data_IF_145470563676
#
_entry.id   IF_145470563676
#
_cell.length_a   1.000
_cell.length_b   1.000
_cell.length_c   1.000
_cell.angle_alpha   90.00
_cell.angle_beta   90.00
_cell.angle_gamma   90.00
#
_symmetry.space_group_name_H-M   'P 1'
#
loop_
_entity.id
_entity.type
_entity.pdbx_description
1 polymer ?
#
# COMPACT_ATOMS: atom_id res chain seq x y z
N UNK A 1 -5.27 1.86 -15.89
CA UNK A 1 -5.56 0.48 -15.12
C UNK A 1 -6.83 0.45 -14.39
N UNK A 2 -7.17 -0.48 -14.80
CA UNK A 2 -8.48 -1.26 -14.33
C UNK A 2 -7.96 -1.67 -13.08
N UNK A 3 -8.58 -1.10 -11.87
CA UNK A 3 -8.25 -2.16 -10.79
C UNK A 3 -9.01 -3.10 -10.78
N UNK A 4 -8.88 -4.71 -11.22
CA UNK A 4 -9.95 -5.66 -11.19
C UNK A 4 -9.52 -6.36 -9.22
N UNK A 5 -11.07 -5.91 -9.53
CA UNK A 5 -11.25 -6.48 -7.22
C UNK A 5 -11.94 -6.03 -6.85
N UNK A 6 -13.05 -5.93 -7.17
CA UNK A 6 -14.68 -5.33 -5.98
C UNK A 6 -14.13 -6.14 -4.89
N UNK A 7 -13.43 -5.50 -3.98
CA UNK A 7 -13.14 -6.50 -2.83
C UNK A 7 -13.97 -4.80 -1.87
N UNK A 8 -15.24 -5.05 -1.22
CA UNK A 8 -16.05 -4.47 -0.69
C UNK A 8 -16.05 -5.34 0.98
N UNK A 9 -16.59 -4.10 1.84
CA UNK A 9 -16.62 -4.81 3.21
C UNK A 9 -17.62 -4.42 3.68
N UNK A 10 -18.67 -5.54 4.28
CA UNK A 10 -19.77 -5.20 4.65
C UNK A 10 -19.53 -5.43 6.33
N UNK A 11 -19.97 -4.20 6.78
CA UNK A 11 -19.73 -3.75 8.21
C UNK A 11 -20.89 -2.34 8.78
N UNK A 12 -21.07 -2.83 9.96
CA UNK A 12 -21.67 -1.52 11.02
C UNK A 12 -20.79 -0.36 10.60
N UNK A 13 -19.32 -0.52 11.14
CA UNK A 13 -18.15 0.42 10.97
C UNK A 13 -17.57 0.92 9.57
N UNK A 14 -17.96 0.63 8.64
CA UNK A 14 -17.73 1.22 7.18
C UNK A 14 -18.83 1.46 6.52
N UNK A 15 -18.92 2.96 5.98
CA UNK A 15 -19.82 3.53 5.29
C UNK A 15 -19.23 4.10 4.14
N UNK A 16 -19.65 3.75 2.61
CA UNK A 16 -19.57 4.12 1.73
C UNK A 16 -20.34 5.14 1.09
N UNK A 17 -19.38 6.52 0.92
CA UNK A 17 -19.75 7.30 0.49
C UNK A 17 -19.60 7.85 -1.19
N UNK A 18 -19.87 8.47 -1.56
CA UNK A 18 -19.48 9.09 -3.21
C UNK A 18 -18.01 9.24 -3.20
N UNK A 19 -17.75 9.50 -2.71
CA UNK A 19 -16.43 10.79 -2.48
C UNK A 19 -15.32 9.57 -1.56
N UNK A 20 -15.40 9.57 -0.29
CA UNK A 20 -14.94 8.86 0.58
C UNK A 20 -15.44 7.62 1.61
N UNK A 21 -14.30 6.65 1.85
CA UNK A 21 -15.21 5.56 2.49
C UNK A 21 -14.64 6.30 4.12
N UNK A 22 -15.35 6.10 5.04
CA UNK A 22 -15.65 6.30 6.30
C UNK A 22 -15.31 5.24 7.17
N UNK A 23 -14.54 4.39 8.22
CA UNK A 23 -14.13 3.52 8.55
C UNK A 23 -13.62 3.78 10.42
N UNK A 24 -14.28 2.85 11.12
CA UNK A 24 -14.56 3.15 12.62
C UNK A 24 -13.34 2.11 13.21
N UNK A 25 -12.59 2.15 13.91
CA UNK A 25 -11.55 1.73 14.18
C UNK A 25 -11.41 1.79 15.59
N UNK A 26 -11.24 1.08 16.72
CA UNK A 26 -10.70 0.65 18.02
C UNK A 26 -9.60 0.35 18.37
N UNK A 27 -8.71 1.66 18.28
CA UNK A 27 -7.23 1.02 18.58
C UNK A 27 -7.05 0.87 20.03
N UNK A 28 -6.54 -0.45 20.58
CA UNK A 28 -6.59 -1.31 21.86
C UNK A 28 -5.32 -1.12 22.21
N UNK A 29 -4.66 -0.27 23.19
CA UNK A 29 -3.23 -0.72 23.89
C UNK A 29 -3.23 -0.82 25.18
N UNK A 30 -1.86 -1.09 25.79
CA UNK A 30 -2.10 -1.31 27.23
C UNK A 30 -0.45 0.08 27.73
N UNK A 31 -0.87 0.90 28.75
CA UNK A 31 0.05 1.44 29.24
C UNK A 31 0.68 0.43 30.26
N UNK A 32 1.38 0.37 30.77
CA UNK A 32 2.81 -0.74 31.62
C UNK A 32 3.00 0.22 32.34
N UNK A 33 3.08 0.85 33.93
CA UNK A 33 3.57 1.06 34.92
C UNK A 33 4.57 0.16 35.66
N UNK A 34 5.59 0.15 36.31
CA UNK A 34 6.18 -0.49 37.31
C UNK A 34 6.43 0.23 38.47
N UNK A 35 5.26 -0.59 39.59
CA UNK A 35 5.98 0.17 41.32
C UNK A 35 6.60 -0.89 41.72
N UNK A 36 7.86 -0.82 42.01
CA UNK A 36 8.76 -1.48 42.79
C UNK A 36 8.93 -3.10 41.86
N UNK A 37 8.62 -3.99 42.13
CA UNK A 37 8.58 -5.82 41.69
C UNK A 37 7.54 -5.96 41.00
N UNK A 38 6.30 -5.15 41.25
CA UNK A 38 4.78 -5.31 40.97
C UNK A 38 4.64 -4.23 39.27
N UNK A 39 4.26 -5.04 37.99
CA UNK A 39 4.21 -4.46 36.65
C UNK A 39 2.93 -4.50 36.97
N UNK A 40 2.61 -3.35 36.92
CA UNK A 40 0.55 -2.93 36.41
C UNK A 40 0.37 -2.55 35.17
N UNK A 41 -0.35 -3.00 34.56
CA UNK A 41 -1.40 -3.04 33.17
C UNK A 41 -2.30 -2.09 32.76
N UNK A 42 -2.55 -1.22 32.34
CA UNK A 42 -3.79 -0.23 32.33
C UNK A 42 -4.31 -0.48 30.49
N UNK A 43 -5.43 -1.42 30.07
CA UNK A 43 -5.67 -1.51 28.99
C UNK A 43 -6.40 -0.39 28.63
N UNK A 44 -6.05 0.34 27.60
CA UNK A 44 -6.37 1.49 27.00
C UNK A 44 -6.91 1.85 25.65
N UNK A 45 -7.83 1.99 25.31
CA UNK A 45 -8.81 1.81 24.03
C UNK A 45 -9.50 3.62 23.51
N UNK A 46 -8.91 3.60 22.35
CA UNK A 46 -9.31 4.70 21.57
C UNK A 46 -9.84 4.75 20.25
N UNK A 47 -10.47 5.80 20.07
CA UNK A 47 -11.63 5.46 18.75
C UNK A 47 -11.15 6.14 17.89
N UNK A 48 -10.86 5.87 16.70
CA UNK A 48 -10.50 6.38 15.44
C UNK A 48 -11.52 6.47 14.50
N UNK A 49 -12.27 7.32 13.99
CA UNK A 49 -12.63 7.39 12.39
C UNK A 49 -11.68 8.11 11.43
N UNK A 50 -11.35 6.63 10.21
CA UNK A 50 -10.45 7.17 9.11
C UNK A 50 -10.88 7.26 8.16
N UNK A 51 -11.29 8.58 7.26
CA UNK A 51 -11.79 8.83 6.30
C UNK A 51 -10.62 8.82 5.03
N UNK A 52 -10.97 8.11 3.96
CA UNK A 52 -10.24 7.87 2.84
C UNK A 52 -11.04 7.99 1.22
N UNK A 53 -10.12 9.11 0.68
CA UNK A 53 -10.70 9.16 -0.61
C UNK A 53 -10.63 8.29 -1.61
N UNK A 54 -11.85 7.72 -2.20
CA UNK A 54 -11.40 7.14 -3.33
C UNK A 54 -11.11 7.26 -4.61
N UNK A 55 -10.97 8.57 -4.72
CA UNK A 55 -10.24 9.03 -6.02
C UNK A 55 -8.61 9.09 -6.03
N UNK A 56 -8.10 8.03 -6.83
CA UNK A 56 -6.39 7.96 -7.10
C UNK A 56 -6.30 9.39 -7.84
N UNK A 57 -5.28 10.03 -7.20
CA UNK A 57 -5.11 11.26 -8.44
C UNK A 57 -3.45 10.65 -9.58
N UNK A 58 -3.26 11.71 -10.00
CA UNK A 58 -2.16 11.54 -11.07
C UNK A 58 -0.77 12.05 -9.76
N UNK A 59 -0.02 11.31 -9.65
CA UNK A 59 1.08 12.02 -8.75
C UNK A 59 2.00 12.13 -10.08
N UNK A 60 2.74 13.60 -9.66
CA UNK A 60 4.34 13.34 -9.78
C UNK A 60 5.21 13.31 -9.16
N UNK A 61 5.88 12.79 -9.42
CA UNK A 61 7.70 12.41 -8.79
C UNK A 61 9.18 13.19 -9.10
N UNK A 62 9.51 13.97 -8.21
CA UNK A 62 10.41 14.49 -8.70
C UNK A 62 12.05 13.90 -7.69
N UNK A 63 12.89 13.34 -8.40
CA UNK A 63 14.26 12.57 -7.85
C UNK A 63 15.14 13.50 -8.11
N UNK A 64 15.62 13.96 -6.88
CA UNK A 64 17.38 14.44 -7.01
C UNK A 64 18.27 13.27 -7.11
N UNK A 65 18.92 13.24 -8.05
CA UNK A 65 19.70 12.79 -8.49
C UNK A 65 18.88 11.02 -9.67
N UNK A 66 18.25 11.72 -10.50
CA UNK A 66 17.30 11.11 -11.18
C UNK A 66 18.16 10.63 -12.53
N UNK A 67 19.07 11.17 -12.62
CA UNK A 67 20.16 10.30 -13.68
C UNK A 67 21.01 9.29 -12.96
N UNK A 68 20.68 9.17 -11.80
CA UNK A 68 21.84 7.97 -11.30
C UNK A 68 21.39 6.77 -11.39
N UNK A 69 21.94 5.27 -10.86
CA UNK A 69 20.94 4.03 -10.90
C UNK A 69 19.91 4.33 -11.02
N UNK A 70 19.65 4.51 -9.79
CA UNK A 70 18.06 4.12 -8.91
C UNK A 70 17.07 5.06 -10.06
N UNK A 71 17.08 5.97 -10.29
CA UNK A 71 16.44 6.89 -10.71
C UNK A 71 16.10 6.79 -12.56
N UNK A 72 17.03 6.25 -12.57
CA UNK A 72 17.29 5.61 -14.43
C UNK A 72 16.52 4.17 -14.52
N UNK A 73 16.72 3.29 -13.44
CA UNK A 73 16.44 1.88 -13.34
C UNK A 73 14.63 2.39 -12.67
N UNK A 74 14.22 3.12 -11.96
CA UNK A 74 12.57 3.63 -11.80
C UNK A 74 12.11 4.08 -13.10
N UNK A 75 12.67 4.89 -13.80
CA UNK A 75 12.30 5.37 -15.18
C UNK A 75 11.87 4.33 -15.68
N UNK A 76 13.01 3.64 -16.19
CA UNK A 76 13.09 2.32 -17.09
C UNK A 76 11.75 1.37 -16.43
N UNK A 77 11.62 1.14 -15.61
CA UNK A 77 10.72 0.38 -14.59
C UNK A 77 9.19 0.83 -14.77
N UNK A 78 9.06 1.71 -14.55
CA UNK A 78 7.65 2.69 -15.30
C UNK A 78 7.35 2.59 -16.38
N UNK A 79 7.57 3.06 -17.24
CA UNK A 79 7.94 2.76 -18.50
C UNK A 79 7.87 1.55 -19.27
N UNK A 80 8.47 0.64 -18.65
CA UNK A 80 8.48 -0.72 -19.37
C UNK A 80 7.13 -1.61 -18.99
N UNK A 81 6.57 -1.46 -17.55
CA UNK A 81 5.30 -2.24 -17.31
C UNK A 81 4.57 -0.87 -17.84
N UNK A 82 4.44 0.09 -18.18
CA UNK A 82 3.29 0.98 -18.74
C UNK A 82 3.12 0.82 -20.35
N UNK A 83 4.50 0.61 -20.87
CA UNK A 83 4.22 0.14 -22.34
C UNK A 83 4.55 -1.43 -22.74
N UNK A 84 4.17 -2.35 -21.30
CA UNK A 84 3.98 -3.69 -21.42
C UNK A 84 5.12 -4.36 -22.25
N UNK A 85 6.54 -4.13 -22.04
CA UNK A 85 7.39 -4.79 -22.59
C UNK A 85 8.32 -5.96 -22.50
N UNK A 86 8.38 -6.50 -23.12
CA UNK A 86 8.83 -8.19 -22.94
C UNK A 86 10.50 -8.14 -24.20
N UNK A 87 11.16 -8.99 -23.43
CA UNK A 87 12.83 -8.76 -24.64
C UNK A 87 12.98 -10.74 -23.98
N UNK A 88 13.92 -10.97 -25.08
CA UNK A 88 14.38 -12.03 -25.10
C UNK A 88 15.45 -12.38 -24.22
N UNK A 89 15.88 -13.20 -23.00
CA UNK A 89 16.95 -13.75 -22.55
C UNK A 89 17.36 -15.45 -23.29
N UNK A 90 18.43 -15.54 -22.38
CA UNK A 90 19.08 -17.33 -22.66
C UNK A 90 18.35 -18.06 -22.35
N UNK A 91 16.88 -17.45 -21.54
CA UNK A 91 16.15 -18.49 -20.41
C UNK A 91 14.79 -18.48 -21.14
N UNK A 92 14.44 -17.71 -22.22
CA UNK A 92 12.93 -17.24 -22.62
C UNK A 92 12.78 -15.89 -22.59
N UNK A 93 11.62 -15.58 -22.71
CA UNK A 93 11.12 -14.27 -22.73
C UNK A 93 10.77 -14.09 -21.28
N UNK A 94 11.12 -12.43 -21.33
CA UNK A 94 10.61 -12.17 -19.83
C UNK A 94 9.93 -10.86 -20.30
N UNK A 95 8.97 -10.70 -19.69
CA UNK A 95 8.36 -9.21 -19.40
C UNK A 95 8.38 -8.42 -18.33
N UNK A 96 8.12 -7.03 -18.55
CA UNK A 96 8.44 -5.99 -17.30
C UNK A 96 7.33 -6.29 -16.45
N UNK A 97 7.69 -6.48 -14.96
CA UNK A 97 6.97 -6.47 -13.41
C UNK A 97 7.36 -5.87 -12.73
N UNK A 98 6.65 -5.78 -11.67
CA UNK A 98 7.25 -4.47 -10.18
C UNK A 98 7.38 -6.05 -8.98
N UNK A 99 8.56 -7.27 -9.52
CA UNK A 99 8.94 -8.25 -8.66
C UNK A 99 9.49 -7.10 -7.80
N UNK A 100 9.25 -7.53 -5.93
CA UNK A 100 10.52 -7.10 -5.23
C UNK A 100 9.77 -5.50 -4.77
N UNK A 101 8.42 -5.76 -5.33
CA UNK A 101 7.92 -3.60 -4.89
C UNK A 101 6.98 -4.59 -3.59
N UNK A 102 6.49 -4.35 -2.60
CA UNK A 102 5.71 -5.07 -1.93
C UNK A 102 3.73 -5.02 -2.03
N UNK A 103 3.92 -3.40 -2.35
CA UNK A 103 2.33 -2.52 -3.14
C UNK A 103 2.14 -3.43 -4.13
N UNK A 104 2.39 -3.53 -4.87
CA UNK A 104 2.64 -4.34 -6.56
C UNK A 104 2.75 -5.71 -6.99
N UNK A 105 3.49 -6.29 -6.13
CA UNK A 105 3.62 -7.24 -6.02
C UNK A 105 3.70 -8.55 -5.14
N UNK A 106 3.33 -7.82 -4.19
CA UNK A 106 2.21 -9.08 -3.40
C UNK A 106 0.98 -9.58 -4.01
N UNK A 107 0.44 -9.22 -4.55
CA UNK A 107 -0.80 -9.90 -5.29
C UNK A 107 -0.27 -10.62 -6.78
N UNK A 108 0.33 -11.82 -6.67
CA UNK A 108 0.30 -12.34 -7.70
C UNK A 108 -0.36 -14.26 -7.09
N UNK A 109 -1.95 -14.19 -7.52
CA UNK A 109 -2.04 -15.49 -7.86
C UNK A 109 -0.98 -15.46 -9.68
N UNK A 110 -0.98 -16.88 -9.55
CA UNK A 110 0.07 -17.28 -11.10
C UNK A 110 -1.18 -17.12 -12.41
#
# INVERSE_FOLDING_TARGET
MEATGNFVVESPDVVYGPDTIEAQYEYRTACVSREGSVLKVYPTSTRFTFRTARQVPRLGVMLVGWGGNNGSTLTAAVLANRLRLSWPTRTGRKEANYYGSPTQGGGGSP
#
